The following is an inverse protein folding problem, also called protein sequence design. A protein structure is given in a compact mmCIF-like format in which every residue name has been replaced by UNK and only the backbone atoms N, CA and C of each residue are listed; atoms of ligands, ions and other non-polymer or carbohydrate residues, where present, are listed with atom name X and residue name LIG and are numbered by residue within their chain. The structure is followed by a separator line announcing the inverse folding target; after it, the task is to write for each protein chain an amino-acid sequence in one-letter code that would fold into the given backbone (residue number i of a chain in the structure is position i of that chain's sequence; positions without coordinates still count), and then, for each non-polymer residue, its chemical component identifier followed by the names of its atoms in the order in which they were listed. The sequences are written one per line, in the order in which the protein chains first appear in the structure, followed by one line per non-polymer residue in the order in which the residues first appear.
data_IF_805365040029
#
_entry.id   IF_805365040029
#
_cell.length_a   1.000
_cell.length_b   1.000
_cell.length_c   1.000
_cell.angle_alpha   90.00
_cell.angle_beta   90.00
_cell.angle_gamma   90.00
#
_symmetry.space_group_name_H-M   'P 1'
#
loop_
_entity.id
_entity.type
_entity.pdbx_description
1 polymer ?
#
# COMPACT_ATOMS: atom_id res chain seq x y z
N UNK A 1 -14.49 -5.57 -8.09
CA UNK A 1 -14.64 -4.35 -8.27
C UNK A 1 -14.69 -2.76 -7.66
N UNK A 2 -14.21 -1.89 -8.41
CA UNK A 2 -13.61 -0.75 -7.55
C UNK A 2 -14.76 -0.24 -6.98
N UNK A 3 -14.06 0.34 -5.32
CA UNK A 3 -15.04 0.94 -4.47
C UNK A 3 -14.51 2.20 -4.45
N UNK A 4 -13.35 2.84 -4.60
CA UNK A 4 -13.06 4.05 -4.53
C UNK A 4 -13.69 5.48 -4.53
N UNK A 5 -14.73 5.58 -5.42
CA UNK A 5 -15.89 6.47 -5.86
C UNK A 5 -17.19 6.36 -4.73
N UNK A 6 -17.36 5.37 -3.75
CA UNK A 6 -18.05 4.99 -3.08
C UNK A 6 -17.82 6.51 -1.80
N UNK A 7 -19.59 6.67 -1.73
CA UNK A 7 -19.39 7.84 -0.81
C UNK A 7 -18.98 7.54 0.85
N UNK A 8 -18.56 8.00 1.97
CA UNK A 8 -18.44 7.69 3.30
C UNK A 8 -19.49 8.95 3.70
N UNK A 9 -20.43 8.75 4.23
CA UNK A 9 -22.08 9.18 4.44
C UNK A 9 -21.67 10.29 6.11
N UNK A 10 -20.61 9.20 6.91
CA UNK A 10 -20.70 10.10 8.41
C UNK A 10 -19.43 11.19 7.74
N UNK A 11 -18.76 10.92 6.32
CA UNK A 11 -17.88 12.39 6.14
C UNK A 11 -18.36 13.79 5.78
N UNK A 12 -17.75 14.80 6.43
CA UNK A 12 -17.76 15.86 5.67
C UNK A 12 -16.65 16.35 5.25
N UNK A 13 -15.95 17.87 4.38
CA UNK A 13 -15.04 18.17 3.46
C UNK A 13 -14.57 19.02 5.19
N UNK A 14 -14.58 18.66 6.26
CA UNK A 14 -14.08 18.99 7.80
C UNK A 14 -13.23 18.06 8.08
N UNK A 15 -13.25 16.67 7.63
CA UNK A 15 -12.51 15.59 8.08
C UNK A 15 -11.37 15.61 6.55
N UNK A 16 -11.26 16.58 5.72
CA UNK A 16 -10.26 16.46 4.62
C UNK A 16 -9.31 18.06 4.48
N UNK A 17 -7.96 17.52 4.52
CA UNK A 17 -7.04 18.66 4.32
C UNK A 17 -7.36 18.94 2.63
N UNK A 18 -8.12 19.92 3.31
CA UNK A 18 -8.53 20.74 1.70
C UNK A 18 -7.61 21.66 1.18
N UNK A 19 -5.97 22.22 2.27
CA UNK A 19 -5.19 22.87 1.83
C UNK A 19 -4.26 22.31 0.51
N UNK A 20 -3.93 20.67 1.22
CA UNK A 20 -3.05 19.59 0.75
C UNK A 20 -3.59 18.91 -0.43
N UNK A 21 -4.72 19.15 -0.90
CA UNK A 21 -5.67 18.65 -1.89
C UNK A 21 -5.74 19.97 -3.12
N UNK A 22 -5.83 21.35 -2.42
CA UNK A 22 -5.66 21.94 -3.70
C UNK A 22 -4.44 22.37 -3.60
N UNK A 23 -3.45 21.98 -3.49
CA UNK A 23 -1.98 22.37 -3.61
C UNK A 23 -2.12 20.92 -4.39
N UNK A 24 -2.34 19.79 -4.17
CA UNK A 24 -1.83 18.78 -5.39
C UNK A 24 -2.94 19.05 -6.34
N UNK A 25 -4.21 19.71 -6.27
CA UNK A 25 -5.12 19.96 -7.34
C UNK A 25 -4.18 21.18 -8.32
N UNK A 26 -3.70 22.08 -7.98
CA UNK A 26 -2.77 23.21 -8.96
C UNK A 26 -1.57 22.51 -9.28
N UNK A 27 -1.02 21.90 -8.77
CA UNK A 27 0.41 21.07 -9.27
C UNK A 27 -0.37 20.19 -10.34
N UNK A 28 -1.14 19.59 -10.28
CA UNK A 28 -1.77 18.16 -11.49
C UNK A 28 -2.53 18.26 -12.54
N UNK A 29 -3.46 19.66 -12.02
CA UNK A 29 -4.62 20.15 -12.95
C UNK A 29 -4.64 21.69 -13.27
N UNK A 30 -3.81 22.12 -13.76
CA UNK A 30 -3.46 23.48 -13.48
C UNK A 30 -4.60 24.27 -14.18
N UNK A 31 -5.03 25.52 -13.99
CA UNK A 31 -6.47 25.69 -13.89
C UNK A 31 -8.21 25.41 -13.96
N UNK A 32 -7.76 24.23 -12.95
CA UNK A 32 -9.24 23.80 -13.14
C UNK A 32 -9.82 24.44 -11.87
N UNK A 33 -8.91 24.67 -10.99
CA UNK A 33 -8.96 25.65 -9.60
C UNK A 33 -9.76 26.85 -9.55
N UNK A 34 -9.33 27.24 -10.71
CA UNK A 34 -10.00 28.82 -11.41
C UNK A 34 -11.65 29.02 -12.00
N UNK A 35 -11.64 27.53 -12.15
CA UNK A 35 -12.98 27.31 -12.68
C UNK A 35 -14.59 26.89 -12.47
N UNK A 36 -14.19 27.40 -10.78
CA UNK A 36 -15.24 27.51 -9.85
C UNK A 36 -14.53 27.05 -8.40
N UNK A 37 -15.52 26.74 -7.79
CA UNK A 37 -15.28 26.43 -6.33
C UNK A 37 -14.21 25.08 -5.91
N UNK A 38 -13.58 24.77 -4.72
CA UNK A 38 -12.50 23.85 -4.82
C UNK A 38 -13.78 22.10 -4.91
N UNK A 39 -15.13 22.65 -4.24
CA UNK A 39 -16.28 21.44 -4.30
C UNK A 39 -16.39 20.62 -5.36
N UNK A 40 -16.94 22.11 -6.21
CA UNK A 40 -16.65 21.98 -8.00
C UNK A 40 -15.96 20.96 -8.20
N UNK A 41 -14.24 21.36 -8.17
CA UNK A 41 -13.18 20.38 -8.40
C UNK A 41 -13.25 18.70 -7.49
N UNK A 42 -13.30 18.81 -6.44
CA UNK A 42 -13.63 17.45 -5.97
C UNK A 42 -14.79 16.55 -6.79
N UNK A 43 -16.40 17.54 -7.00
CA UNK A 43 -17.05 16.67 -7.84
C UNK A 43 -16.85 16.34 -9.03
N UNK A 44 -16.47 17.05 -9.79
CA UNK A 44 -15.59 16.75 -11.10
C UNK A 44 -14.82 15.77 -11.33
N UNK A 45 -13.92 15.93 -10.22
CA UNK A 45 -12.72 14.59 -9.58
C UNK A 45 -13.59 13.12 -9.66
N UNK A 46 -14.75 13.32 -9.05
CA UNK A 46 -15.17 12.46 -8.47
C UNK A 46 -14.31 12.09 -7.44
N UNK A 47 -14.38 12.59 -6.81
CA UNK A 47 -13.74 12.46 -5.02
C UNK A 47 -14.91 13.06 -4.51
N UNK A 48 -15.41 13.71 -4.70
CA UNK A 48 -17.07 13.99 -3.83
C UNK A 48 -18.13 14.05 -4.61
N UNK A 49 -19.48 13.80 -3.75
CA UNK A 49 -20.86 13.51 -4.71
C UNK A 49 -21.80 14.55 -3.60
N UNK A 50 -22.33 15.08 -4.47
CA UNK A 50 -23.72 15.88 -3.57
C UNK A 50 -24.74 14.81 -2.77
N UNK A 51 -24.95 15.17 -1.88
CA UNK A 51 -26.17 14.60 -1.11
C UNK A 51 -27.01 15.87 -0.47
N UNK A 52 -28.06 15.86 -1.06
CA UNK A 52 -28.93 17.02 -0.30
C UNK A 52 -28.25 18.30 -0.57
N UNK A 53 -27.97 19.18 0.10
CA UNK A 53 -27.60 20.56 0.34
C UNK A 53 -26.03 20.51 0.94
N UNK A 54 -25.66 18.95 0.64
CA UNK A 54 -24.13 18.65 1.11
C UNK A 54 -23.43 18.12 -0.25
N UNK A 55 -21.84 18.42 -0.08
CA UNK A 55 -21.12 17.41 -0.67
C UNK A 55 -20.58 16.75 0.06
N UNK A 56 -20.25 14.98 -0.35
CA UNK A 56 -19.66 13.83 0.36
C UNK A 56 -18.71 13.59 -0.03
N UNK A 57 -17.05 13.44 0.57
CA UNK A 57 -16.28 12.55 0.36
C UNK A 57 -16.51 11.44 -0.09
N UNK A 58 -15.35 10.70 -0.88
CA UNK A 58 -15.63 9.32 -1.52
C UNK A 58 -14.54 8.81 -0.39
N UNK A 59 -14.48 7.59 -0.77
CA UNK A 59 -13.33 7.15 -0.35
C UNK A 59 -11.87 7.19 -0.30
N UNK A 60 -11.66 7.54 -1.99
CA UNK A 60 -10.66 8.06 -2.55
C UNK A 60 -10.27 9.20 -2.00
N UNK A 61 -10.92 10.35 -1.86
CA UNK A 61 -11.09 11.72 -1.15
C UNK A 61 -10.60 11.16 0.30
N UNK A 62 -11.19 10.57 0.99
CA UNK A 62 -10.68 9.91 2.65
C UNK A 62 -9.29 9.62 2.36
N UNK A 63 -9.11 8.57 2.04
CA UNK A 63 -8.17 7.61 1.81
C UNK A 63 -7.00 8.68 1.11
N UNK A 64 -6.95 9.52 0.37
CA UNK A 64 -5.75 10.19 -0.03
C UNK A 64 -5.79 11.34 0.36
N UNK A 65 -6.59 12.02 1.48
CA UNK A 65 -6.22 13.81 1.72
C UNK A 65 -7.03 14.13 3.15
N UNK A 66 -7.32 12.72 3.55
CA UNK A 66 -8.23 12.75 4.86
C UNK A 66 -7.40 12.74 6.21
N UNK A 67 -7.31 13.56 7.32
CA UNK A 67 -6.72 14.27 8.00
C UNK A 67 -6.29 12.74 9.09
N UNK A 68 -7.58 11.72 9.10
CA UNK A 68 -7.41 10.91 9.95
C UNK A 68 -8.37 9.94 9.41
N UNK A 69 -7.92 9.23 7.99
CA UNK A 69 -9.06 8.18 7.56
C UNK A 69 -9.63 6.99 7.71
N UNK A 70 -9.17 6.44 9.35
CA UNK A 70 -9.29 5.24 9.64
C UNK A 70 -10.28 5.81 11.01
N UNK A 71 -10.42 6.65 11.21
CA UNK A 71 -12.08 7.57 11.99
C UNK A 71 -12.63 6.82 11.33
N UNK A 72 -13.03 7.02 9.54
CA UNK A 72 -14.57 6.58 9.17
C UNK A 72 -14.18 5.52 8.55
N UNK A 73 -13.38 4.88 8.43
CA UNK A 73 -12.90 3.41 7.70
C UNK A 73 -11.72 2.98 8.37
N UNK A 74 -11.66 2.26 9.77
CA UNK A 74 -11.30 1.82 10.34
C UNK A 74 -9.83 0.28 9.63
N UNK A 75 -10.70 0.04 8.44
CA UNK A 75 -10.11 -1.06 7.67
C UNK A 75 -8.49 -0.11 7.12
N UNK A 76 -8.83 1.00 6.50
CA UNK A 76 -7.58 1.56 5.96
C UNK A 76 -6.52 2.18 6.87
N UNK A 77 -6.08 0.94 7.80
CA UNK A 77 -4.78 0.97 8.38
C UNK A 77 -4.00 -0.07 7.53
N UNK A 78 -2.44 -0.01 8.42
CA UNK A 78 -1.66 -1.26 8.01
C UNK A 78 -1.10 -1.82 9.23
N UNK A 79 -0.75 -3.05 9.35
CA UNK A 79 -0.26 -3.21 10.44
C UNK A 79 1.42 -4.09 10.21
N UNK A 80 2.53 -3.84 10.45
CA UNK A 80 3.99 -3.82 10.45
C UNK A 80 3.93 -5.00 12.07
N UNK A 81 4.34 -6.26 11.80
CA UNK A 81 4.70 -7.50 12.90
C UNK A 81 6.34 -8.12 12.56
N UNK A 82 7.06 -8.06 13.17
CA UNK A 82 8.29 -8.78 13.78
C UNK A 82 8.48 -9.85 14.56
N UNK A 83 8.80 -11.02 13.36
CA UNK A 83 8.82 -12.49 14.32
C UNK A 83 10.61 -12.90 14.19
N UNK A 84 10.76 -13.44 15.43
CA UNK A 84 11.87 -14.35 16.01
C UNK A 84 12.15 -15.44 15.11
N UNK A 85 11.62 -15.79 14.12
CA UNK A 85 11.76 -17.04 13.30
C UNK A 85 11.09 -16.82 11.79
N UNK A 86 10.49 -18.33 11.30
CA UNK A 86 10.74 -18.28 9.86
C UNK A 86 9.23 -17.98 9.96
N UNK A 87 8.27 -18.12 10.40
CA UNK A 87 6.70 -18.90 11.27
C UNK A 87 5.83 -17.62 11.72
N UNK A 88 4.62 -17.48 11.64
CA UNK A 88 4.08 -16.24 12.13
C UNK A 88 3.57 -17.20 13.61
N UNK A 89 3.80 -18.73 14.42
CA UNK A 89 3.64 -19.25 15.24
C UNK A 89 5.35 -18.74 16.70
N UNK A 90 6.42 -18.20 15.89
CA UNK A 90 7.54 -17.52 16.03
C UNK A 90 6.98 -17.04 17.15
N UNK A 91 8.51 -17.09 18.31
CA UNK A 91 7.68 -15.15 19.18
C UNK A 91 8.01 -13.79 18.43
N UNK A 92 6.80 -13.18 18.76
CA UNK A 92 6.64 -11.54 18.43
C UNK A 92 7.54 -11.19 18.64
N UNK A 93 8.38 -10.16 18.00
CA UNK A 93 8.98 -9.24 19.09
C UNK A 93 8.17 -8.31 19.00
N UNK A 94 7.80 -7.37 17.88
CA UNK A 94 6.95 -6.07 18.09
C UNK A 94 5.75 -6.36 17.10
N UNK A 95 4.66 -5.27 17.14
CA UNK A 95 2.99 -5.24 16.32
C UNK A 95 3.62 -3.67 16.18
N UNK A 96 2.82 -2.79 14.79
CA UNK A 96 2.67 -1.65 14.92
C UNK A 96 1.84 -1.40 14.39
N UNK A 97 0.80 -0.82 14.62
CA UNK A 97 -0.46 0.02 13.71
C UNK A 97 -0.54 1.08 13.40
N UNK A 98 -0.26 1.04 11.85
CA UNK A 98 -0.03 1.97 11.14
C UNK A 98 -1.08 2.93 10.55
N UNK A 99 -1.54 4.55 10.79
CA UNK A 99 -2.26 4.63 10.51
C UNK A 99 -2.24 6.56 10.04
N UNK A 100 -2.78 7.24 9.36
CA UNK A 100 -3.05 8.13 8.67
C UNK A 100 -3.78 7.67 6.86
N UNK A 101 -2.81 9.17 6.04
CA UNK A 101 -3.03 8.87 4.66
C UNK A 101 -2.66 8.05 4.11
N UNK A 102 -2.78 7.82 2.88
CA UNK A 102 -2.61 6.46 1.87
C UNK A 102 -0.69 6.46 1.53
N UNK A 103 -0.77 7.76 1.23
CA UNK A 103 1.16 7.96 1.20
C UNK A 103 1.66 8.20 2.71
N UNK A 104 1.36 8.49 3.89
CA UNK A 104 2.01 8.29 4.85
C UNK A 104 2.10 7.35 5.21
N UNK A 105 0.77 6.49 5.13
CA UNK A 105 1.15 4.63 5.16
C UNK A 105 2.36 4.01 4.72
N UNK A 106 2.52 4.29 3.37
CA UNK A 106 3.57 3.83 2.66
C UNK A 106 5.03 4.92 3.25
N UNK A 107 5.55 5.44 3.65
CA UNK A 107 6.76 6.13 4.20
C UNK A 107 6.60 5.63 5.34
N UNK A 108 5.49 6.05 6.40
CA UNK A 108 5.97 4.96 7.37
C UNK A 108 6.04 3.50 7.63
N UNK A 109 5.79 2.81 6.73
CA UNK A 109 5.67 1.28 6.54
C UNK A 109 7.10 1.03 5.99
N UNK A 110 7.62 2.14 5.34
CA UNK A 110 8.97 1.61 4.41
C UNK A 110 10.04 2.05 6.12
N UNK A 111 9.51 2.79 6.90
CA UNK A 111 10.51 3.37 8.13
C UNK A 111 10.44 2.00 9.44
N UNK A 112 9.67 1.65 8.80
CA UNK A 112 9.09 0.56 10.00
C UNK A 112 9.90 -0.72 9.73
N UNK A 113 9.91 -1.13 8.13
CA UNK A 113 10.93 -2.17 7.56
C UNK A 113 12.67 -2.04 8.09
N UNK A 114 12.81 -0.23 7.70
CA UNK A 114 14.04 -0.32 8.02
C UNK A 114 14.85 -0.08 8.91
N UNK A 115 13.92 0.43 9.98
CA UNK A 115 14.31 0.47 11.14
C UNK A 115 14.39 -1.48 12.17
N UNK A 116 13.41 -1.84 11.69
CA UNK A 116 13.35 -3.42 12.23
C UNK A 116 14.04 -4.42 11.57
N UNK A 117 15.07 -4.26 10.17
CA UNK A 117 15.03 -5.13 9.56
C UNK A 117 16.39 -5.84 10.41
N UNK A 118 17.59 -5.14 10.90
CA UNK A 118 19.10 -5.21 11.36
C UNK A 118 18.71 -5.82 12.82
N UNK A 119 17.44 -4.97 13.58
CA UNK A 119 17.56 -5.52 15.34
C UNK A 119 16.63 -7.17 15.33
N UNK A 120 16.25 -7.25 14.44
CA UNK A 120 15.18 -8.68 13.74
C UNK A 120 16.28 -9.55 14.01
N UNK A 121 17.26 -9.52 12.87
CA UNK A 121 18.34 -10.14 12.52
C UNK A 121 19.06 -10.20 13.31
N UNK A 122 19.74 -9.35 14.21
CA UNK A 122 20.91 -9.42 15.51
C UNK A 122 20.74 -10.23 16.76
N UNK A 123 19.59 -10.48 16.50
CA UNK A 123 18.81 -11.17 18.17
C UNK A 123 18.74 -12.62 17.75
N UNK A 124 18.92 -13.03 16.51
CA UNK A 124 18.63 -14.43 15.89
C UNK A 124 20.00 -14.68 15.09
N UNK A 125 20.98 -14.07 14.62
CA UNK A 125 21.59 -14.18 13.95
C UNK A 125 23.20 -13.15 14.05
N UNK A 126 23.67 -12.67 15.13
CA UNK A 126 24.74 -10.87 15.56
C UNK A 126 25.61 -11.58 14.21
N UNK A 127 26.27 -12.51 13.54
CA UNK A 127 27.69 -12.48 12.59
C UNK A 127 27.18 -12.18 11.72
N UNK A 128 25.73 -12.60 10.94
CA UNK A 128 25.53 -11.96 9.40
C UNK A 128 24.06 -11.33 8.82
N UNK A 129 24.52 -10.00 9.45
CA UNK A 129 23.68 -8.99 9.63
C UNK A 129 22.91 -8.49 8.04
N UNK A 130 23.51 -8.75 7.33
CA UNK A 130 23.14 -8.23 5.47
C UNK A 130 21.30 -8.55 5.65
N UNK A 131 20.68 -8.74 6.01
CA UNK A 131 19.37 -8.75 5.59
C UNK A 131 19.08 -7.31 5.19
N UNK A 132 19.54 -7.07 3.74
CA UNK A 132 18.52 -6.04 3.27
C UNK A 132 17.56 -6.56 2.14
N UNK A 133 16.33 -5.91 2.30
CA UNK A 133 15.07 -6.04 1.30
C UNK A 133 15.79 -4.76 0.22
N UNK A 134 15.56 -5.26 -1.00
CA UNK A 134 15.70 -3.85 -2.05
C UNK A 134 14.31 -2.75 -1.62
N UNK A 135 15.03 -1.63 -1.21
CA UNK A 135 14.54 -0.58 -0.87
C UNK A 135 13.29 -0.14 -2.10
N UNK A 136 13.36 -0.30 -3.59
CA UNK A 136 12.61 0.05 -4.52
C UNK A 136 11.66 -1.15 -4.50
N UNK A 137 11.97 -2.55 -4.06
CA UNK A 137 11.03 -3.75 -4.28
C UNK A 137 9.97 -3.76 -3.24
N UNK A 138 10.63 -3.01 -2.45
CA UNK A 138 9.62 -2.66 -1.30
C UNK A 138 8.75 -2.12 -1.13
N UNK A 139 8.69 -0.28 -1.58
CA UNK A 139 7.91 0.83 -1.74
C UNK A 139 7.34 0.22 -3.24
N UNK A 140 7.91 -0.10 -3.96
CA UNK A 140 6.47 -0.77 -5.01
C UNK A 140 5.94 -1.97 -4.80
N UNK A 141 6.05 -3.00 -4.22
CA UNK A 141 4.93 -3.73 -3.26
C UNK A 141 3.72 -3.02 -2.26
N UNK A 142 4.27 -2.13 -1.70
CA UNK A 142 3.40 -1.77 -0.32
C UNK A 142 2.59 -0.70 -1.55
N UNK A 143 3.50 0.31 -2.24
CA UNK A 143 2.43 1.22 -3.51
C UNK A 143 1.38 0.23 -3.81
N UNK A 144 1.71 -1.10 -4.76
CA UNK A 144 0.80 -1.80 -4.98
C UNK A 144 -0.38 -2.23 -3.98
N UNK A 145 0.10 -3.14 -2.43
CA UNK A 145 -0.50 -3.23 -2.09
C UNK A 145 -1.28 -1.84 -1.35
N UNK A 146 -1.38 -0.32 -1.40
CA UNK A 146 -2.17 0.02 -0.64
C UNK A 146 -3.26 0.82 -1.28
N UNK A 147 -2.67 0.57 -3.30
CA UNK A 147 -3.16 1.16 -4.52
C UNK A 147 -4.24 0.23 -4.61
N UNK A 148 -3.93 -1.07 -4.99
CA UNK A 148 -4.88 -2.32 -5.33
C UNK A 148 -5.78 -2.77 -4.49
N UNK A 149 -5.47 -2.41 -3.02
CA UNK A 149 -6.77 -2.75 -1.99
C UNK A 149 -7.86 -2.98 -2.25
N UNK A 150 -8.75 -4.40 -2.01
CA UNK A 150 -10.27 -4.07 -1.89
C UNK A 150 -10.60 -3.00 -0.78
N UNK A 151 -11.14 -2.10 -1.09
CA UNK A 151 -11.39 -0.72 -0.70
C UNK A 151 -12.75 -1.27 0.47
N UNK A 152 -13.42 -2.50 -0.12
CA UNK A 152 -14.49 -3.05 0.60
C UNK A 152 -14.00 -4.05 1.85
N UNK A 153 -12.89 -4.58 1.80
CA UNK A 153 -12.54 -5.50 2.94
C UNK A 153 -12.34 -5.29 3.99
N UNK A 154 -13.05 -5.48 5.02
CA UNK A 154 -12.82 -5.54 6.53
C UNK A 154 -11.59 -5.31 6.98
N UNK A 155 -10.59 -6.02 6.21
CA UNK A 155 -9.03 -6.42 6.40
C UNK A 155 -8.49 -5.22 6.34
N UNK A 156 -7.01 -5.21 7.03
CA UNK A 156 -5.81 -4.15 6.94
C UNK A 156 -5.02 -5.05 5.75
N UNK A 157 -4.04 -3.82 5.43
CA UNK A 157 -2.78 -4.60 4.58
C UNK A 157 -1.65 -5.00 5.85
N UNK A 158 -1.36 -5.88 6.06
CA UNK A 158 -0.55 -6.50 6.74
C UNK A 158 1.25 -6.63 6.33
N UNK A 159 1.82 -6.75 7.27
CA UNK A 159 3.40 -6.41 6.90
C UNK A 159 4.28 -7.26 7.80
N UNK A 160 4.52 -8.44 7.61
CA UNK A 160 4.97 -9.38 7.95
C UNK A 160 6.50 -9.78 7.97
N UNK A 161 7.65 -9.26 8.87
CA UNK A 161 9.08 -9.40 9.01
C UNK A 161 9.75 -10.88 9.36
N UNK A 162 9.84 -11.79 9.08
CA UNK A 162 10.50 -12.96 9.62
C UNK A 162 12.00 -12.55 9.23
N UNK A 163 12.76 -13.64 9.91
CA UNK A 163 13.93 -13.79 9.60
C UNK A 163 14.57 -13.70 8.49
N UNK A 164 14.08 -14.70 8.16
CA UNK A 164 14.54 -15.06 6.06
C UNK A 164 13.76 -14.17 5.03
N UNK A 165 12.38 -13.42 5.59
CA UNK A 165 11.83 -12.85 4.26
C UNK A 165 11.02 -11.99 5.08
N UNK A 166 10.41 -11.33 3.87
CA UNK A 166 9.57 -10.05 4.31
C UNK A 166 8.04 -10.34 3.74
N UNK A 167 6.83 -10.37 4.27
CA UNK A 167 5.76 -10.87 3.38
C UNK A 167 4.85 -9.35 3.92
N UNK A 168 4.28 -9.13 2.26
CA UNK A 168 3.16 -7.89 2.02
C UNK A 168 2.11 -8.20 1.81
N UNK A 169 1.04 -8.49 2.55
CA UNK A 169 -0.53 -9.27 2.46
C UNK A 169 -1.26 -8.13 2.48
N UNK A 170 -2.50 -7.55 1.26
CA UNK A 170 -3.27 -6.63 0.60
C UNK A 170 -4.50 -7.62 0.84
N UNK A 171 -5.78 -7.24 0.93
CA UNK A 171 -7.13 -7.97 0.54
C UNK A 171 -7.07 -7.70 -0.55
N UNK A 172 -7.94 -8.46 -1.12
CA UNK A 172 -8.23 -9.13 -2.22
C UNK A 172 -7.40 -9.33 -3.38
N UNK A 173 -8.20 -10.10 -4.80
CA UNK A 173 -6.98 -11.10 -5.60
C UNK A 173 -6.24 -10.42 -6.05
N UNK A 174 -5.50 -10.95 -6.61
CA UNK A 174 -4.11 -10.06 -7.30
C UNK A 174 -4.84 -9.56 -8.57
N UNK A 175 -4.54 -8.51 -8.83
CA UNK A 175 -4.98 -7.28 -10.37
C UNK A 175 -4.21 -8.45 -11.82
N UNK A 176 -4.61 -8.63 -12.38
CA UNK A 176 -4.54 -9.40 -13.83
C UNK A 176 -3.46 -8.22 -14.32
N UNK A 177 -2.11 -9.14 -14.82
CA UNK A 177 -1.46 -8.26 -15.87
C UNK A 177 -2.01 -8.82 -17.26
N UNK A 178 -2.84 -8.27 -18.10
CA UNK A 178 -3.10 -8.98 -19.37
C UNK A 178 -1.80 -9.20 -20.26
N UNK A 179 -1.01 -7.96 -20.30
CA UNK A 179 0.08 -8.08 -21.03
C UNK A 179 1.25 -7.74 -20.47
N UNK A 180 2.48 -7.82 -20.79
CA UNK A 180 3.82 -7.52 -20.18
C UNK A 180 3.89 -6.39 -20.13
N UNK A 181 3.78 -4.85 -18.84
CA UNK A 181 3.57 -3.41 -19.37
C UNK A 181 2.29 -2.98 -18.92
N UNK A 182 1.13 -3.67 -19.35
CA UNK A 182 -0.36 -3.21 -18.87
C UNK A 182 -0.63 -3.53 -17.78
N UNK A 183 -1.23 -2.84 -16.59
CA UNK A 183 -1.30 -2.96 -15.49
C UNK A 183 -2.81 -2.06 -15.61
N UNK A 184 -4.14 -3.33 -15.09
CA UNK A 184 -5.17 -2.01 -14.92
C UNK A 184 -5.71 -2.00 -13.22
N UNK A 185 -5.33 -0.89 -13.00
CA UNK A 185 -5.14 -0.60 -11.76
C UNK A 185 -6.19 -0.94 -10.82
N UNK A 186 -7.08 -1.57 -9.93
CA UNK A 186 -8.13 -1.87 -8.98
C UNK A 186 -8.97 -0.68 -8.89
N UNK A 187 -7.91 0.09 -8.22
CA UNK A 187 -8.64 1.80 -7.77
C UNK A 187 -8.08 2.79 -8.43
N UNK A 188 -8.50 2.72 -10.10
CA UNK A 188 -7.46 3.84 -11.30
C UNK A 188 -7.27 5.39 -10.98
N UNK A 189 -8.67 5.91 -9.87
CA UNK A 189 -8.26 7.14 -9.37
C UNK A 189 -7.41 7.71 -8.20
N UNK A 190 -6.97 6.33 -7.40
CA UNK A 190 -5.92 6.24 -6.45
C UNK A 190 -5.07 5.98 -7.21
N UNK A 191 -4.89 5.63 -8.00
CA UNK A 191 -3.40 4.79 -8.74
C UNK A 191 -2.49 6.44 -9.53
N UNK A 192 -3.74 7.53 -9.50
CA UNK A 192 -3.70 8.84 -10.32
C UNK A 192 -2.95 9.56 -9.49
N UNK A 193 -3.40 9.71 -8.08
CA UNK A 193 -3.52 10.33 -6.95
C UNK A 193 -1.74 9.69 -6.44
N UNK A 194 -1.82 8.43 -6.27
CA UNK A 194 -0.58 8.06 -5.88
C UNK A 194 0.64 8.14 -6.57
N UNK A 195 0.78 8.37 -8.27
CA UNK A 195 1.59 8.88 -9.06
C UNK A 195 1.92 9.94 -8.77
N UNK A 196 1.05 11.17 -9.03
CA UNK A 196 1.30 12.27 -8.47
C UNK A 196 2.05 12.86 -7.20
N UNK A 197 1.73 12.01 -6.57
CA UNK A 197 2.23 11.47 -4.71
C UNK A 197 3.52 11.26 -4.72
N UNK A 198 4.43 10.69 -5.95
CA UNK A 198 5.71 9.90 -5.87
C UNK A 198 5.50 8.85 -5.14
N UNK A 199 4.14 8.13 -5.12
CA UNK A 199 4.55 6.66 -4.42
C UNK A 199 4.52 5.53 -5.31
N UNK A 200 4.56 6.10 -6.72
CA UNK A 200 5.15 4.87 -8.03
C UNK A 200 5.56 5.52 -9.43
N UNK A 201 6.50 5.55 -9.40
CA UNK A 201 7.08 6.16 -10.61
C UNK A 201 6.77 5.74 -11.61
N UNK A 202 6.48 4.43 -12.35
CA UNK A 202 5.46 4.60 -13.56
C UNK A 202 4.89 3.48 -13.67
N UNK A 203 3.16 3.56 -13.63
CA UNK A 203 2.36 2.66 -13.93
C UNK A 203 2.61 1.45 -14.88
N UNK A 204 2.33 0.01 -15.02
CA UNK A 204 1.93 -0.99 -15.55
C UNK A 204 3.69 -1.79 -15.47
N UNK A 205 4.71 -1.03 -14.63
CA UNK A 205 6.52 -1.44 -14.58
C UNK A 205 6.30 -2.06 -13.07
N UNK A 206 5.21 -2.23 -12.52
CA UNK A 206 5.36 -2.19 -10.79
C UNK A 206 5.48 -3.92 -10.57
N UNK A 207 5.21 -4.71 -11.00
CA UNK A 207 5.57 -6.40 -11.03
C UNK A 207 6.66 -6.50 -11.93
N UNK A 208 7.10 -5.60 -13.26
CA UNK A 208 8.08 -6.12 -13.61
C UNK A 208 9.92 -5.53 -12.88
N UNK A 209 9.39 -4.32 -12.33
CA UNK A 209 10.03 -4.02 -11.35
C UNK A 209 10.38 -4.59 -10.56
N UNK A 210 9.44 -5.43 -9.52
CA UNK A 210 9.39 -6.35 -8.80
C UNK A 210 10.17 -7.65 -9.47
N UNK A 211 9.82 -8.21 -10.30
CA UNK A 211 10.32 -9.53 -10.88
C UNK A 211 12.45 -8.90 -11.31
N UNK A 212 12.39 -7.92 -11.34
CA UNK A 212 13.90 -7.58 -11.90
C UNK A 212 14.45 -7.56 -10.70
N UNK A 213 14.21 -6.88 -9.51
CA UNK A 213 14.49 -7.11 -8.29
C UNK A 213 15.02 -8.41 -7.51
N UNK A 214 14.18 -9.10 -8.27
CA UNK A 214 13.51 -10.29 -8.12
C UNK A 214 14.44 -11.41 -8.47
N UNK A 215 14.83 -11.42 -9.51
CA UNK A 215 15.68 -12.08 -10.59
C UNK A 215 17.52 -12.09 -9.19
N UNK A 216 17.50 -10.58 -9.27
CA UNK A 216 18.68 -10.46 -8.70
C UNK A 216 19.17 -11.10 -7.31
N UNK A 217 18.10 -10.50 -6.52
CA UNK A 217 17.92 -11.25 -5.38
C UNK A 217 17.13 -12.32 -4.29
N UNK A 218 16.55 -13.05 -5.13
CA UNK A 218 16.34 -14.06 -5.09
C UNK A 218 14.73 -14.50 -4.32
N UNK A 219 14.11 -13.34 -4.83
CA UNK A 219 12.79 -12.72 -4.23
C UNK A 219 11.32 -13.67 -4.99
N UNK A 220 10.71 -14.13 -4.37
CA UNK A 220 9.41 -14.51 -5.12
C UNK A 220 8.16 -14.22 -4.48
N UNK A 221 7.21 -13.62 -5.78
CA UNK A 221 5.59 -13.34 -5.72
C UNK A 221 5.24 -14.31 -5.44
N UNK A 222 3.74 -14.12 -4.72
CA UNK A 222 2.76 -16.13 -4.57
C UNK A 222 1.82 -15.09 -4.43
N UNK A 223 0.54 -15.05 -5.26
CA UNK A 223 -0.85 -14.60 -5.32
C UNK A 223 -1.70 -15.39 -4.70
N UNK A 224 -2.26 -15.26 -3.42
CA UNK A 224 -3.36 -16.24 -3.15
C UNK A 224 -4.61 -15.67 -3.46
N UNK A 225 -5.82 -16.46 -3.21
CA UNK A 225 -6.97 -16.16 -3.95
C UNK A 225 -7.82 -15.71 -2.64
N UNK A 226 -7.54 -15.41 -2.15
CA UNK A 226 -8.25 -13.96 -1.05
C UNK A 226 -7.28 -13.01 -0.39
N UNK A 227 -6.03 -12.88 -1.15
CA UNK A 227 -4.84 -11.80 -0.70
C UNK A 227 -3.86 -11.43 -1.58
N UNK A 228 -3.46 -10.86 -2.09
CA UNK A 228 -2.31 -11.07 -2.46
C UNK A 228 -0.94 -10.40 -1.71
N UNK A 229 -0.05 -11.71 -1.84
CA UNK A 229 1.13 -11.65 -0.96
C UNK A 229 2.22 -11.71 -1.68
N UNK A 230 3.01 -10.98 -1.06
CA UNK A 230 4.05 -10.71 -2.02
C UNK A 230 5.72 -11.02 -0.88
N UNK A 231 6.53 -12.37 -0.79
CA UNK A 231 7.45 -12.47 -0.29
C UNK A 231 8.88 -12.08 -1.06
N UNK A 232 9.27 -11.15 -0.29
CA UNK A 232 10.78 -11.39 -0.30
C UNK A 232 11.38 -12.18 0.76
N UNK A 233 12.09 -13.06 -0.27
CA UNK A 233 13.17 -13.82 0.36
C UNK A 233 14.30 -13.11 0.16
N UNK A 234 15.37 -13.63 1.48
CA UNK A 234 16.90 -13.19 1.61
C UNK A 234 17.42 -14.71 1.41
N UNK A 235 18.37 -14.53 0.33
CA UNK A 235 19.08 -15.82 -0.04
C UNK A 235 20.13 -16.64 0.92
N UNK A 236 21.15 -15.04 1.99
CA UNK A 236 21.59 -15.47 2.66
C UNK A 236 21.16 -16.54 3.97
N UNK A 237 19.86 -17.17 4.05
CA UNK A 237 19.67 -18.26 5.21
C UNK A 237 19.91 -19.33 4.29
N UNK A 238 20.42 -19.56 3.19
CA UNK A 238 20.97 -20.79 2.58
C UNK A 238 19.89 -21.97 2.62
N UNK A 239 18.40 -21.47 2.49
CA UNK A 239 17.55 -22.91 2.35
C UNK A 239 17.26 -22.89 0.64
N UNK A 240 18.01 -23.93 0.42
CA UNK A 240 17.16 -24.23 -0.80
C UNK A 240 16.13 -24.57 -1.17
N UNK A 241 14.97 -23.98 -2.42
CA UNK A 241 13.91 -24.11 -2.47
C UNK A 241 13.15 -25.64 -2.09
N UNK A 242 12.94 -25.76 -0.92
CA UNK A 242 12.56 -27.18 -1.05
C UNK A 242 11.18 -27.39 -1.61
N UNK A 243 11.08 -27.85 -3.03
CA UNK A 243 9.80 -28.30 -3.67
C UNK A 243 8.89 -27.87 -2.92
N UNK A 244 7.88 -27.20 -3.51
CA UNK A 244 6.30 -27.04 -3.46
C UNK A 244 5.87 -28.19 -3.05
N UNK A 245 5.18 -28.59 -1.75
CA UNK A 245 4.04 -29.43 -1.56
C UNK A 245 2.89 -29.13 -1.72
N UNK A 246 2.31 -29.01 -3.11
CA UNK A 246 0.92 -29.06 -3.20
C UNK A 246 0.43 -30.16 -2.15
N UNK A 247 -0.14 -29.37 -1.32
CA UNK A 247 -1.46 -29.71 -0.59
C UNK A 247 -2.90 -29.09 -0.94
#
# INVERSE_FOLDING_TARGET
MSHELTTVPASTLEDVDLVAFREWLDANIPGLSSRGSLEDALQKLRLAAPMGSRVIPTIALIYAFGDNPQWLQPQLTLSFSAYAGGSVTSELLLTQHLSGRMHVLLEEAMAAIEDNARPVVDQVRPENSDLEFPRRAVREALSNALIHRDLKSAAQIQVRMFVDRLEIWSPGAMVSVPEPGVSIPRNPLLARIARSLGMVEQLGRGISTIESECTREGLQLTGTKEGVTLTLKSMLFGLTPSTLETN
#
